data_IF_305105542963
#
_entry.id   IF_305105542963
#
_cell.length_a   1.000
_cell.length_b   1.000
_cell.length_c   1.000
_cell.angle_alpha   90.00
_cell.angle_beta   90.00
_cell.angle_gamma   90.00
#
_symmetry.space_group_name_H-M   'P 1'
#
loop_
_entity.id
_entity.type
_entity.pdbx_description
1 polymer ?
#
# COMPACT_ATOMS: atom_id res chain seq x y z
N UNK A 1 -13.86 8.83 8.46
CA UNK A 1 -13.67 7.36 8.04
C UNK A 1 -12.42 6.78 8.29
N UNK A 2 -12.29 5.97 9.36
CA UNK A 2 -11.36 5.43 9.94
C UNK A 2 -10.32 4.39 8.91
N UNK A 3 -9.30 5.17 8.82
CA UNK A 3 -7.68 4.80 8.30
C UNK A 3 -7.45 3.32 8.60
N UNK A 4 -7.28 2.71 8.43
CA UNK A 4 -6.76 1.40 8.36
C UNK A 4 -5.32 0.76 8.34
N UNK A 5 -5.08 0.88 9.08
CA UNK A 5 -3.37 0.20 9.67
C UNK A 5 -3.34 -0.88 9.15
N UNK A 6 -2.25 -1.47 8.54
CA UNK A 6 -2.32 -3.14 8.52
C UNK A 6 -0.76 -3.30 8.47
N UNK A 7 -0.29 -4.64 8.83
CA UNK A 7 1.35 -4.73 8.65
C UNK A 7 1.71 -6.22 7.98
N UNK A 8 2.31 -6.17 6.86
CA UNK A 8 2.86 -7.36 5.99
C UNK A 8 4.11 -7.10 5.76
N UNK A 9 4.82 -8.63 6.50
CA UNK A 9 6.24 -8.32 6.34
C UNK A 9 7.32 -7.46 7.25
N UNK A 10 6.63 -7.14 7.93
CA UNK A 10 6.95 -5.83 8.78
C UNK A 10 6.68 -4.38 8.12
N UNK A 11 6.31 -3.99 7.01
CA UNK A 11 6.45 -2.96 5.91
C UNK A 11 3.98 -2.65 6.80
N UNK A 12 4.31 -1.20 7.25
CA UNK A 12 3.42 -1.02 7.52
C UNK A 12 2.39 0.07 6.44
N UNK A 13 1.52 -0.58 6.51
CA UNK A 13 0.75 1.01 5.58
C UNK A 13 -0.48 1.34 6.16
N UNK A 14 -0.96 2.70 6.00
CA UNK A 14 -2.13 3.05 6.23
C UNK A 14 -3.07 3.15 4.88
N UNK A 15 -4.26 2.63 5.37
CA UNK A 15 -5.28 3.09 4.35
C UNK A 15 -6.15 3.74 4.27
N UNK A 16 -6.62 4.68 3.74
CA UNK A 16 -7.93 5.86 3.49
C UNK A 16 -8.54 5.82 2.46
N UNK A 17 -9.97 5.40 2.72
CA UNK A 17 -10.91 5.42 1.74
C UNK A 17 -11.12 7.30 1.41
N UNK A 18 -11.21 7.43 0.19
CA UNK A 18 -11.05 8.44 -0.82
C UNK A 18 -12.24 8.60 -1.50
N UNK A 19 -13.41 9.45 -1.76
CA UNK A 19 -14.68 9.52 -2.87
C UNK A 19 -14.30 10.59 -3.58
N UNK A 20 -14.23 9.90 -4.80
CA UNK A 20 -14.00 11.50 -5.79
C UNK A 20 -15.07 12.16 -6.31
N UNK A 21 -14.96 13.25 -6.50
CA UNK A 21 -16.29 14.01 -7.37
C UNK A 21 -16.87 13.30 -7.87
N UNK A 22 -16.34 12.23 -8.50
CA UNK A 22 -17.09 11.77 -9.83
C UNK A 22 -18.11 10.77 -9.34
N UNK A 23 -18.37 10.10 -8.10
CA UNK A 23 -18.68 8.94 -7.07
C UNK A 23 -17.80 8.05 -7.02
N UNK A 24 -16.33 8.26 -7.49
CA UNK A 24 -15.73 6.39 -7.98
C UNK A 24 -14.65 6.86 -6.05
N UNK A 25 -14.95 5.38 -6.09
CA UNK A 25 -13.88 5.12 -4.59
C UNK A 25 -12.62 4.69 -4.83
N UNK A 26 -11.54 5.56 -4.03
CA UNK A 26 -10.19 5.12 -4.36
C UNK A 26 -9.83 4.72 -2.55
N UNK A 27 -8.66 3.90 -2.82
CA UNK A 27 -7.86 3.62 -1.45
C UNK A 27 -6.92 4.17 -1.72
N UNK A 28 -6.50 5.08 -0.71
CA UNK A 28 -4.88 6.02 -0.91
C UNK A 28 -4.02 4.88 0.30
N UNK A 29 -2.77 4.44 -0.28
CA UNK A 29 -2.16 3.75 0.70
C UNK A 29 -0.35 3.93 1.08
N UNK A 30 -0.67 4.58 2.34
CA UNK A 30 0.61 5.52 2.60
C UNK A 30 1.50 4.63 3.22
N UNK A 31 2.95 4.00 3.01
CA UNK A 31 3.94 3.06 3.49
C UNK A 31 4.52 4.16 4.11
N UNK A 32 3.98 3.25 5.72
CA UNK A 32 4.53 4.45 6.50
C UNK A 32 6.37 4.30 7.01
N UNK A 33 6.75 2.95 7.27
CA UNK A 33 8.05 3.23 7.04
C UNK A 33 8.93 2.41 5.86
N UNK A 34 8.38 2.66 5.03
CA UNK A 34 8.69 2.44 3.46
C UNK A 34 10.03 3.57 2.95
N UNK A 35 10.52 3.64 2.03
CA UNK A 35 11.08 4.58 1.36
C UNK A 35 11.27 6.29 1.28
N UNK A 36 9.36 6.63 1.19
CA UNK A 36 9.27 7.84 1.52
C UNK A 36 8.90 8.20 3.10
N UNK A 37 8.59 7.36 4.15
CA UNK A 37 8.64 7.73 5.71
C UNK A 37 7.32 7.94 5.60
N UNK A 38 6.24 7.06 5.70
CA UNK A 38 5.07 8.12 4.54
C UNK A 38 4.30 8.54 3.99
N UNK A 39 5.05 8.88 2.84
CA UNK A 39 5.26 9.98 1.92
C UNK A 39 4.69 8.96 0.41
N UNK A 40 5.59 8.00 0.66
CA UNK A 40 5.76 7.06 -0.23
C UNK A 40 4.78 5.92 -0.45
N UNK A 41 3.77 5.82 -1.85
CA UNK A 41 2.97 4.74 -1.45
C UNK A 41 2.12 4.71 -2.97
N UNK A 42 0.96 4.18 -2.73
CA UNK A 42 -0.11 3.87 -4.17
C UNK A 42 -1.40 4.34 -3.98
N UNK A 43 -2.35 4.29 -5.03
CA UNK A 43 -3.46 4.65 -4.71
C UNK A 43 -4.28 3.79 -5.47
N UNK A 44 -5.16 2.56 -5.05
CA UNK A 44 -6.23 2.18 -6.06
C UNK A 44 -7.71 2.80 -6.56
N UNK A 45 -7.44 2.76 -7.51
CA UNK A 45 -9.25 3.79 -7.81
C UNK A 45 -10.06 2.51 -8.42
N UNK A 46 -11.15 2.72 -7.86
CA UNK A 46 -12.51 1.59 -8.14
C UNK A 46 -13.45 2.63 -8.92
N UNK A 47 -13.31 2.46 -10.56
CA UNK A 47 -14.60 3.21 -10.94
C UNK A 47 -15.30 1.71 -11.26
N UNK A 48 -16.54 2.43 -10.37
CA UNK A 48 -17.93 1.37 -10.72
C UNK A 48 -18.94 2.14 -12.07
N UNK A 49 -18.82 1.42 -13.05
CA UNK A 49 -20.13 2.48 -14.13
C UNK A 49 -21.26 2.29 -13.25
N UNK A 50 -21.63 3.17 -12.96
CA UNK A 50 -22.84 3.96 -12.70
C UNK A 50 -23.99 3.74 -12.47
N UNK A 51 -24.54 1.97 -12.50
CA UNK A 51 -25.45 0.90 -12.33
C UNK A 51 -24.84 -0.36 -11.44
N UNK A 52 -23.71 -0.56 -11.09
CA UNK A 52 -23.25 -1.21 -10.61
C UNK A 52 -22.63 -1.13 -9.06
N UNK A 53 -23.37 -1.70 -8.15
CA UNK A 53 -22.65 -1.27 -6.62
C UNK A 53 -21.39 -1.15 -6.66
N UNK A 54 -20.72 -0.27 -6.36
CA UNK A 54 -19.29 -0.27 -6.20
C UNK A 54 -18.81 -0.65 -4.66
N UNK A 55 -18.75 -2.64 -4.74
CA UNK A 55 -18.30 -2.86 -3.52
C UNK A 55 -17.05 -2.44 -3.16
N UNK A 56 -17.28 -1.83 -1.78
CA UNK A 56 -16.07 -1.13 -0.95
C UNK A 56 -15.12 -2.87 -0.72
N UNK A 57 -14.01 -2.33 -0.96
CA UNK A 57 -12.53 -3.52 -1.01
C UNK A 57 -12.90 -4.25 0.54
N UNK A 58 -13.15 -5.60 1.22
CA UNK A 58 -12.63 -5.57 2.03
C UNK A 58 -11.41 -5.59 2.77
N UNK A 59 -11.32 -5.81 4.17
CA UNK A 59 -9.99 -5.46 5.06
C UNK A 59 -8.96 -6.42 4.56
N UNK A 60 -9.28 -7.78 3.89
CA UNK A 60 -8.76 -8.82 3.34
C UNK A 60 -7.93 -8.74 2.41
N UNK A 61 -8.89 -8.02 1.45
CA UNK A 61 -8.61 -7.43 0.05
C UNK A 61 -7.39 -5.96 0.36
N UNK A 62 -7.61 -5.61 0.39
CA UNK A 62 -6.53 -4.19 0.57
C UNK A 62 -5.42 -4.68 1.23
N UNK A 63 -5.42 -5.70 2.28
CA UNK A 63 -4.20 -6.46 2.85
C UNK A 63 -3.31 -7.23 1.74
N UNK A 64 -4.46 -8.07 0.66
CA UNK A 64 -3.94 -8.97 -0.59
C UNK A 64 -2.99 -7.53 -1.67
N UNK A 65 -3.80 -6.20 -1.99
CA UNK A 65 -2.98 -5.80 -2.76
C UNK A 65 -1.94 -4.51 -2.42
N UNK A 66 -1.65 -4.37 -0.79
CA UNK A 66 -0.44 -3.79 -0.01
C UNK A 66 0.57 -5.53 -0.01
N UNK A 67 0.01 -6.60 -0.08
CA UNK A 67 0.86 -7.44 -0.10
C UNK A 67 1.71 -7.77 -1.53
N UNK A 68 0.76 -7.44 -2.66
CA UNK A 68 1.14 -7.68 -3.89
C UNK A 68 2.49 -6.73 -4.08
N UNK A 69 1.76 -5.55 -3.62
CA UNK A 69 3.07 -4.14 -4.32
C UNK A 69 4.03 -4.69 -3.45
N UNK A 70 4.28 -5.02 -2.06
CA UNK A 70 5.41 -5.34 -1.50
C UNK A 70 6.67 -6.06 -2.10
N UNK A 71 5.79 -7.15 -2.92
CA UNK A 71 6.07 -8.30 -3.82
C UNK A 71 6.44 -8.00 -5.07
N UNK A 72 6.23 -7.12 -5.43
CA UNK A 72 6.33 -6.52 -6.73
C UNK A 72 7.44 -5.18 -6.41
N UNK A 73 7.49 -4.51 -5.52
CA UNK A 73 8.20 -3.66 -5.14
C UNK A 73 9.83 -4.11 -4.76
N UNK A 74 10.15 -5.28 -4.11
CA UNK A 74 11.70 -5.93 -3.76
C UNK A 74 11.62 -7.67 -5.11
N UNK A 75 10.41 -7.28 -5.85
CA UNK A 75 10.76 -8.63 -6.75
C UNK A 75 12.16 -8.12 -7.71
N UNK A 76 12.43 -9.26 -8.80
CA UNK A 76 13.45 -9.09 -9.42
C UNK A 76 12.68 -8.38 -10.88
N UNK A 77 13.37 -7.42 -10.65
CA UNK A 77 13.03 -6.13 -11.86
C UNK A 77 12.25 -5.12 -10.86
N UNK A 78 11.88 -5.33 -9.49
CA UNK A 78 11.11 -4.13 -9.02
C UNK A 78 12.06 -2.86 -8.45
N UNK A 79 11.22 -1.35 -8.80
CA UNK A 79 11.50 -0.25 -8.94
C UNK A 79 12.50 -0.58 -7.55
N UNK A 80 12.29 -1.13 -6.04
CA UNK A 80 12.64 -1.00 -4.90
C UNK A 80 14.49 -0.55 -5.04
N UNK A 81 14.97 -1.92 -5.62
CA UNK A 81 16.69 -1.76 -5.55
C UNK A 81 16.93 -0.85 -6.75
N UNK A 82 16.26 0.07 -7.70
CA UNK A 82 16.82 0.44 -8.56
C UNK A 82 16.57 2.48 -8.45
N UNK A 83 15.02 2.40 -7.82
CA UNK A 83 14.68 3.96 -7.01
C UNK A 83 15.00 4.17 -6.07
N UNK A 84 15.44 3.35 -4.98
CA UNK A 84 15.20 3.10 -3.49
C UNK A 84 16.53 2.90 -3.11
N UNK A 85 17.76 2.41 -3.50
CA UNK A 85 18.74 2.02 -3.53
C UNK A 85 19.74 1.33 -1.80
N UNK A 86 19.07 2.53 -1.25
CA UNK A 86 19.07 2.92 0.71
C UNK A 86 18.02 2.19 1.78
N UNK A 87 16.97 1.87 0.63
CA UNK A 87 15.86 0.98 1.42
C UNK A 87 16.24 -0.38 1.73
N UNK A 88 15.88 -0.42 3.01
CA UNK A 88 16.09 -2.03 3.37
C UNK A 88 14.94 -2.44 3.92
N UNK A 89 14.23 -3.50 3.10
CA UNK A 89 13.16 -4.42 3.90
C UNK A 89 13.13 -4.51 5.40
N UNK A 90 11.63 -3.93 5.71
CA UNK A 90 12.06 -3.65 7.26
C UNK A 90 11.84 -4.81 8.17
N UNK A 91 11.34 -5.77 7.34
CA UNK A 91 12.11 -7.23 7.96
C UNK A 91 13.41 -7.67 8.28
N UNK A 92 14.25 -6.99 7.50
CA UNK A 92 15.66 -6.81 7.49
C UNK A 92 16.22 -5.74 8.35
N UNK A 93 16.09 -4.73 8.94
CA UNK A 93 16.05 -3.85 9.84
C UNK A 93 16.45 -4.16 11.18
N UNK A 94 15.65 -5.61 11.47
CA UNK A 94 15.87 -6.01 13.07
C UNK A 94 17.03 -7.03 13.33
N UNK A 95 17.98 -7.13 12.29
CA UNK A 95 19.09 -7.40 12.32
C UNK A 95 20.38 -7.04 12.75
N UNK A 96 20.44 -5.78 13.27
CA UNK A 96 21.49 -5.32 13.97
C UNK A 96 21.83 -5.04 15.15
N UNK A 97 21.72 -5.76 16.01
CA UNK A 97 22.09 -5.43 17.50
C UNK A 97 21.75 -6.11 18.16
N UNK A 98 22.94 -7.28 18.07
CA UNK A 98 22.99 -8.15 19.14
C UNK A 98 24.71 -8.16 19.43
#
# INVERSE_FOLDING_TARGET
MDNLEVSIDHEMFRISERYQPSGSLSYDFAWLNGPGKGTYGFTIGRTGTRSIDVSRMSSGELVEEARLFVEAFYGVGGIGAEDFPDHVPAKNRGSTGQ
#
